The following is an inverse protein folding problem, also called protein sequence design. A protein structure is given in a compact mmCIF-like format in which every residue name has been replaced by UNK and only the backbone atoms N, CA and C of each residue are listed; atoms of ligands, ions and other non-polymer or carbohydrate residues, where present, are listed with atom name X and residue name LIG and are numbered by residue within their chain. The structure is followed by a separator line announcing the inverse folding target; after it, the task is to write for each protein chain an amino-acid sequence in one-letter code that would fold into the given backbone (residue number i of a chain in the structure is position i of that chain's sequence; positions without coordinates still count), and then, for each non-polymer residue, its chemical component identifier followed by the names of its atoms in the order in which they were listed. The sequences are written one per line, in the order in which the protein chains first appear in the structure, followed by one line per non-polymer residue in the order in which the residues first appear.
data_IF_068264225276
#
_entry.id   IF_068264225276
#
_cell.length_a   1.000
_cell.length_b   1.000
_cell.length_c   1.000
_cell.angle_alpha   90.00
_cell.angle_beta   90.00
_cell.angle_gamma   90.00
#
_symmetry.space_group_name_H-M   'P 1'
#
loop_
_entity.id
_entity.type
_entity.pdbx_description
1 polymer ?
#
# COMPACT_ATOMS: atom_id res chain seq x y z
N UNK A 1 0.39 25.67 -19.86
CA UNK A 1 0.47 24.03 -20.20
C UNK A 1 1.66 23.67 -19.84
N UNK A 2 2.07 23.60 -18.69
CA UNK A 2 3.88 23.05 -18.70
C UNK A 2 4.04 21.65 -18.96
N UNK A 3 4.84 21.77 -20.53
CA UNK A 3 5.28 20.78 -21.25
C UNK A 3 5.89 19.56 -20.52
N UNK A 4 5.58 17.97 -20.50
CA UNK A 4 6.33 17.09 -19.73
C UNK A 4 7.71 16.71 -20.39
N UNK A 5 8.93 17.29 -19.89
CA UNK A 5 10.16 17.12 -21.15
C UNK A 5 10.81 15.48 -20.59
N UNK A 6 10.06 14.37 -20.81
CA UNK A 6 11.46 13.00 -20.69
C UNK A 6 10.32 12.09 -21.24
N UNK A 7 10.32 11.13 -22.26
CA UNK A 7 10.18 10.06 -22.38
C UNK A 7 10.79 9.07 -22.05
N UNK A 8 11.37 8.75 -21.12
CA UNK A 8 12.14 7.21 -20.36
C UNK A 8 11.14 6.71 -20.82
N UNK A 9 12.25 5.20 -21.41
CA UNK A 9 12.22 3.92 -21.20
C UNK A 9 12.67 3.02 -20.43
N UNK A 10 12.87 3.27 -19.58
CA UNK A 10 13.03 2.65 -18.28
C UNK A 10 13.04 3.10 -17.15
N UNK A 11 12.64 2.43 -15.82
CA UNK A 11 11.99 3.17 -14.88
C UNK A 11 13.61 3.84 -14.32
N UNK A 12 14.67 3.50 -14.20
CA UNK A 12 15.83 4.42 -13.52
C UNK A 12 16.38 5.22 -14.33
N UNK A 13 15.57 5.44 -15.06
CA UNK A 13 15.74 7.23 -15.99
C UNK A 13 14.23 7.91 -15.79
N UNK A 14 13.63 7.83 -14.72
CA UNK A 14 12.65 8.52 -14.62
C UNK A 14 13.33 9.77 -14.15
N UNK A 15 12.66 10.94 -15.19
CA UNK A 15 12.61 12.29 -14.37
C UNK A 15 11.27 12.33 -13.86
N UNK A 16 11.35 12.62 -12.27
CA UNK A 16 10.33 12.94 -11.43
C UNK A 16 10.24 14.42 -11.79
N UNK A 17 9.02 15.16 -11.42
CA UNK A 17 9.14 16.33 -12.02
C UNK A 17 7.77 16.75 -10.86
N UNK A 18 7.96 17.81 -9.96
CA UNK A 18 6.96 18.13 -9.08
C UNK A 18 5.84 19.00 -9.79
N UNK A 19 4.96 19.10 -9.27
CA UNK A 19 3.75 20.37 -9.62
C UNK A 19 2.76 20.81 -8.32
N UNK A 20 2.55 21.87 -8.22
CA UNK A 20 2.00 22.83 -7.28
C UNK A 20 0.38 22.27 -6.73
N UNK A 21 -0.25 21.49 -5.67
CA UNK A 21 -1.20 21.29 -5.86
C UNK A 21 -2.29 22.84 -5.14
N UNK A 22 -2.97 23.04 -5.99
CA UNK A 22 -4.25 24.32 -5.53
C UNK A 22 -4.95 23.46 -4.82
N UNK A 23 -4.83 24.61 -3.74
CA UNK A 23 -5.71 24.25 -2.24
C UNK A 23 -7.22 24.50 -2.47
N UNK A 24 -7.73 23.59 -1.86
CA UNK A 24 -9.37 24.04 -1.85
C UNK A 24 -9.68 25.39 -0.73
N UNK A 25 -10.46 25.86 -0.84
CA UNK A 25 -10.59 26.84 0.25
C UNK A 25 -11.24 26.45 1.78
N UNK A 26 -11.36 25.64 2.02
CA UNK A 26 -11.72 24.96 3.32
C UNK A 26 -10.27 24.33 3.76
N UNK A 27 -9.06 24.38 2.88
CA UNK A 27 -7.72 23.89 3.68
C UNK A 27 -6.51 25.06 3.58
N UNK A 28 -7.20 25.73 3.05
CA UNK A 28 -6.30 27.22 2.61
C UNK A 28 -5.17 27.74 3.62
N UNK A 29 -5.80 27.67 5.19
CA UNK A 29 -5.30 27.94 6.46
C UNK A 29 -4.16 27.04 6.57
N UNK A 30 -4.31 25.97 5.92
CA UNK A 30 -2.78 25.06 6.40
C UNK A 30 -1.97 25.89 5.67
N UNK A 31 -0.88 25.91 6.81
CA UNK A 31 0.32 27.09 6.34
C UNK A 31 1.34 25.35 5.43
N UNK A 32 0.95 25.14 4.16
CA UNK A 32 1.45 24.15 3.80
C UNK A 32 1.38 24.13 1.99
N UNK A 33 2.32 23.66 1.89
CA UNK A 33 2.54 23.92 -0.58
C UNK A 33 2.42 22.79 -0.70
N UNK A 34 1.22 22.37 -0.64
CA UNK A 34 1.30 20.48 -0.88
C UNK A 34 2.03 20.26 -2.85
N UNK A 35 2.51 19.18 -2.97
CA UNK A 35 3.39 19.06 -4.48
C UNK A 35 2.82 17.77 -5.25
N UNK A 36 2.13 17.66 -5.82
CA UNK A 36 2.33 16.23 -6.60
C UNK A 36 3.63 16.38 -7.38
N UNK A 37 4.71 15.01 -7.03
CA UNK A 37 5.74 14.70 -7.82
C UNK A 37 5.26 13.44 -9.30
N UNK A 38 5.27 13.78 -10.30
CA UNK A 38 5.32 12.63 -11.13
C UNK A 38 6.72 12.19 -11.76
N UNK A 39 6.23 11.13 -12.11
CA UNK A 39 7.24 9.96 -13.16
C UNK A 39 7.05 9.56 -14.21
N UNK A 40 7.57 9.44 -15.56
CA UNK A 40 6.89 9.02 -16.39
C UNK A 40 7.58 8.12 -17.56
N UNK A 41 7.35 7.10 -17.56
CA UNK A 41 8.07 6.09 -18.56
C UNK A 41 7.22 5.25 -19.53
N UNK A 42 7.90 4.55 -20.50
CA UNK A 42 7.43 4.28 -21.70
C UNK A 42 8.24 3.04 -22.32
N UNK A 43 7.23 2.27 -21.39
CA UNK A 43 8.01 0.45 -21.23
C UNK A 43 8.08 -0.33 -22.10
N UNK A 44 8.56 -1.34 -22.51
CA UNK A 44 7.70 -2.49 -23.56
C UNK A 44 7.05 -3.37 -22.42
N UNK A 45 6.14 -4.35 -23.30
CA UNK A 45 5.22 -5.21 -22.25
C UNK A 45 6.38 -6.13 -21.79
N UNK A 46 7.42 -6.42 -21.66
CA UNK A 46 8.02 -7.40 -21.40
C UNK A 46 8.98 -6.42 -19.99
N UNK A 47 9.43 -5.10 -20.10
CA UNK A 47 9.54 -4.23 -18.71
C UNK A 47 8.56 -3.74 -17.93
N UNK A 48 7.74 -3.92 -18.44
CA UNK A 48 6.47 -3.10 -17.89
C UNK A 48 5.59 -4.09 -16.67
N UNK A 49 5.98 -5.82 -17.19
CA UNK A 49 5.33 -6.52 -16.75
C UNK A 49 6.57 -7.53 -16.02
N UNK A 50 7.83 -7.17 -16.06
CA UNK A 50 8.50 -8.02 -15.46
C UNK A 50 8.75 -8.50 -14.01
N UNK A 51 7.96 -7.03 -13.15
CA UNK A 51 7.61 -7.89 -11.45
C UNK A 51 6.34 -7.61 -11.57
N UNK A 52 5.98 -8.60 -10.64
CA UNK A 52 4.49 -8.10 -10.04
C UNK A 52 4.19 -8.29 -8.68
N UNK A 53 4.13 -7.48 -7.50
CA UNK A 53 4.17 -7.02 -6.13
C UNK A 53 3.14 -7.80 -5.55
N UNK A 54 2.82 -8.87 -5.16
CA UNK A 54 1.91 -9.22 -4.28
C UNK A 54 1.47 -9.09 -2.75
N UNK A 55 0.52 -8.22 -2.15
CA UNK A 55 -0.10 -7.50 -1.11
C UNK A 55 -1.21 -8.52 -0.76
N UNK A 56 -0.40 -7.91 1.26
CA UNK A 56 -1.51 -8.49 1.99
C UNK A 56 -1.40 -7.76 3.24
N UNK A 57 -2.78 -7.37 3.47
CA UNK A 57 -2.79 -6.20 4.49
C UNK A 57 -3.00 -6.79 5.80
N UNK A 58 -2.46 -7.26 7.13
CA UNK A 58 -2.63 -7.33 8.53
C UNK A 58 -3.01 -5.80 9.32
N UNK A 59 -4.08 -6.46 9.63
CA UNK A 59 -5.79 -5.69 10.43
C UNK A 59 -5.55 -5.69 11.77
N UNK A 60 -5.74 -4.83 12.99
CA UNK A 60 -5.74 -5.03 14.18
C UNK A 60 -6.53 -3.75 14.95
N UNK A 61 -7.05 -3.91 16.29
CA UNK A 61 -7.82 -2.96 16.80
C UNK A 61 -7.17 -3.04 17.96
N UNK A 62 -7.10 -1.70 18.56
CA UNK A 62 -6.98 -1.32 20.03
C UNK A 62 -7.78 -1.60 20.95
N UNK A 63 -7.27 -2.62 22.20
CA UNK A 63 -8.31 -2.86 23.36
C UNK A 63 -7.47 -2.22 24.44
N UNK A 64 -8.18 -1.30 25.28
CA UNK A 64 -7.77 -0.75 26.58
C UNK A 64 -6.47 -0.95 27.49
N UNK A 65 -6.95 -2.86 28.01
CA UNK A 65 -5.90 -3.93 28.61
C UNK A 65 -5.11 -4.67 28.34
N UNK A 66 -5.62 -5.29 26.89
CA UNK A 66 -4.90 -6.07 25.73
C UNK A 66 -3.81 -5.39 25.00
N UNK A 67 -4.50 -4.34 24.67
CA UNK A 67 -3.79 -3.90 23.51
C UNK A 67 -3.91 -3.83 22.46
N UNK A 68 -3.37 -4.03 21.26
CA UNK A 68 -3.08 -4.44 19.83
C UNK A 68 -4.01 -5.59 19.40
N UNK A 69 -4.21 -6.02 18.86
CA UNK A 69 -4.65 -7.64 18.12
C UNK A 69 -5.31 -7.78 16.92
N UNK A 70 -5.80 -8.42 16.44
CA UNK A 70 -6.64 -9.20 15.48
C UNK A 70 -7.97 -9.67 16.16
N UNK A 71 -7.91 -10.04 16.86
CA UNK A 71 -8.79 -10.78 17.55
C UNK A 71 -9.94 -9.70 18.53
N UNK A 72 -9.59 -8.53 18.55
CA UNK A 72 -10.72 -7.54 18.75
C UNK A 72 -11.07 -6.68 17.83
N UNK A 73 -11.23 -7.29 16.68
CA UNK A 73 -11.74 -7.12 15.17
C UNK A 73 -13.37 -7.25 15.14
N UNK A 74 -14.35 -6.21 15.14
CA UNK A 74 -15.53 -6.40 15.00
C UNK A 74 -15.67 -6.73 13.81
N UNK A 75 -16.62 -8.35 13.47
CA UNK A 75 -17.03 -8.78 11.90
C UNK A 75 -17.81 -7.94 11.00
N UNK A 76 -18.12 -7.33 12.26
CA UNK A 76 -19.64 -6.76 11.37
C UNK A 76 -19.27 -5.23 11.23
N UNK A 77 -18.02 -4.47 11.04
CA UNK A 77 -17.79 -3.21 10.85
C UNK A 77 -16.60 -3.45 11.11
N UNK A 78 -15.61 -4.41 11.24
CA UNK A 78 -14.10 -4.27 10.94
C UNK A 78 -13.75 -5.18 9.22
N UNK A 79 -12.90 -4.95 8.93
CA UNK A 79 -12.07 -6.02 7.92
C UNK A 79 -11.48 -7.27 8.58
N UNK A 80 -11.02 -8.11 8.14
CA UNK A 80 -11.23 -9.66 8.30
C UNK A 80 -9.11 -9.04 8.49
N UNK A 81 -8.67 -10.43 9.92
CA UNK A 81 -7.62 -9.87 10.15
C UNK A 81 -6.32 -9.87 8.98
N UNK A 82 -6.65 -10.24 8.10
CA UNK A 82 -5.67 -10.73 6.67
C UNK A 82 -6.84 -10.20 5.75
N UNK A 83 -6.46 -9.40 4.69
CA UNK A 83 -6.99 -8.44 3.39
C UNK A 83 -6.02 -8.61 2.20
N UNK A 84 -6.41 -8.83 1.07
CA UNK A 84 -5.63 -8.65 -0.11
C UNK A 84 -5.20 -7.57 -0.43
N UNK A 85 -6.17 -6.57 -0.16
CA UNK A 85 -6.67 -5.24 -0.69
C UNK A 85 -6.78 -4.11 0.74
N UNK A 86 -6.44 -3.03 0.54
CA UNK A 86 -7.27 -1.49 1.55
C UNK A 86 -8.78 -1.89 1.81
N UNK A 87 -9.22 -2.40 0.86
CA UNK A 87 -10.68 -1.86 0.44
C UNK A 87 -11.10 -2.80 1.60
N UNK A 88 -12.00 -2.04 2.98
CA UNK A 88 -12.64 -3.03 3.80
C UNK A 88 -13.77 -3.60 3.22
N UNK A 89 -14.29 -3.39 2.42
CA UNK A 89 -15.60 -4.29 1.81
C UNK A 89 -14.96 -5.36 1.04
N UNK A 90 -13.53 -5.36 0.41
CA UNK A 90 -13.53 -6.77 0.13
C UNK A 90 -13.64 -8.21 0.83
N UNK A 91 -14.38 -9.22 0.35
CA UNK A 91 -14.83 -10.57 1.06
C UNK A 91 -13.43 -11.64 0.81
N UNK A 92 -12.33 -11.53 -0.13
CA UNK A 92 -11.21 -12.31 0.06
C UNK A 92 -10.43 -12.59 1.23
N UNK A 93 -10.73 -11.60 2.34
CA UNK A 93 -9.59 -12.03 3.59
C UNK A 93 -9.70 -13.31 4.70
N UNK A 94 -9.13 -12.94 5.50
CA UNK A 94 -9.69 -14.20 6.50
C UNK A 94 -9.11 -13.98 7.71
N UNK A 95 -8.86 -15.19 8.92
CA UNK A 95 -7.98 -14.69 10.35
C UNK A 95 -6.69 -15.38 9.85
N UNK A 96 -6.47 -15.81 8.45
CA UNK A 96 -4.83 -17.06 8.44
C UNK A 96 -4.63 -15.89 7.53
N UNK A 97 -3.11 -15.70 7.63
CA UNK A 97 -2.62 -14.76 6.16
C UNK A 97 -2.63 -15.45 5.13
N UNK A 98 -2.82 -16.78 5.00
CA UNK A 98 -3.21 -17.43 3.69
C UNK A 98 -3.75 -17.24 3.00
N UNK A 99 -5.14 -16.92 4.28
CA UNK A 99 -7.04 -16.60 3.17
C UNK A 99 -6.76 -15.43 2.16
N UNK A 100 -6.16 -13.96 2.92
CA UNK A 100 -5.45 -13.44 2.18
C UNK A 100 -4.89 -13.24 0.88
N UNK A 101 -4.10 -14.53 0.64
CA UNK A 101 -2.98 -15.10 -0.46
C UNK A 101 -3.86 -15.42 -1.88
N UNK A 102 -3.82 -14.21 -2.99
CA UNK A 102 -4.39 -14.45 -4.15
C UNK A 102 -3.73 -15.34 -5.19
N UNK A 103 -3.68 -15.93 -5.74
CA UNK A 103 -3.38 -16.43 -7.34
C UNK A 103 -2.49 -15.99 -7.39
N UNK A 104 -0.91 -16.81 -8.15
CA UNK A 104 0.05 -16.03 -8.20
C UNK A 104 -0.37 -16.19 -10.06
N UNK A 105 -0.13 -15.24 -10.84
CA UNK A 105 -0.13 -14.96 -12.36
C UNK A 105 0.48 -16.33 -12.77
N UNK A 106 0.45 -16.50 -13.63
CA UNK A 106 1.07 -17.94 -14.56
C UNK A 106 2.00 -16.62 -15.72
N UNK A 107 3.30 -17.51 -15.30
CA UNK A 107 4.77 -17.52 -15.86
C UNK A 107 5.34 -16.20 -14.68
N UNK A 108 4.53 -16.28 -13.23
CA UNK A 108 5.64 -15.23 -12.26
C UNK A 108 5.98 -16.41 -11.29
N UNK A 109 7.15 -16.08 -10.74
CA UNK A 109 7.74 -16.88 -9.82
C UNK A 109 8.40 -16.16 -8.76
N UNK A 110 8.39 -16.30 -7.49
CA UNK A 110 8.63 -15.94 -6.34
C UNK A 110 10.31 -15.22 -6.34
N UNK A 111 10.48 -14.46 -5.87
CA UNK A 111 12.04 -13.65 -6.24
C UNK A 111 12.39 -13.68 -5.15
N UNK A 112 11.64 -13.25 -3.53
CA UNK A 112 11.98 -12.81 -2.35
C UNK A 112 10.86 -13.30 -1.24
N UNK A 113 11.00 -13.87 0.17
CA UNK A 113 10.05 -14.25 0.98
C UNK A 113 9.40 -12.70 1.66
N UNK A 114 7.62 -13.16 1.89
CA UNK A 114 7.13 -11.88 2.17
C UNK A 114 7.92 -10.81 3.35
N UNK A 115 7.91 -10.13 2.79
CA UNK A 115 8.40 -8.74 3.76
C UNK A 115 7.40 -7.97 4.20
N UNK A 116 7.85 -6.71 5.21
CA UNK A 116 7.04 -5.76 5.80
C UNK A 116 7.47 -4.65 5.26
N UNK A 117 6.28 -4.16 4.32
CA UNK A 117 6.67 -2.42 3.56
C UNK A 117 7.13 -1.38 4.73
N UNK A 118 7.76 -1.01 5.64
CA UNK A 118 8.32 -0.47 6.51
C UNK A 118 8.16 0.87 6.07
N UNK A 119 8.11 1.14 4.90
CA UNK A 119 8.55 2.67 4.69
C UNK A 119 7.01 3.38 4.19
N UNK A 120 5.91 2.84 4.51
CA UNK A 120 4.60 3.11 4.47
C UNK A 120 4.09 3.63 6.11
N UNK A 121 4.92 2.80 6.98
CA UNK A 121 4.20 2.82 8.61
C UNK A 121 5.37 3.64 9.35
N UNK A 122 5.40 2.89 10.88
CA UNK A 122 6.41 3.22 12.03
C UNK A 122 7.77 2.36 11.68
N UNK A 123 8.19 2.15 12.46
CA UNK A 123 9.63 1.27 12.72
C UNK A 123 9.01 -0.21 12.24
N UNK A 124 7.99 -0.48 12.70
CA UNK A 124 7.19 -1.89 12.43
C UNK A 124 6.39 -1.83 11.27
N UNK A 125 6.02 -1.25 10.78
CA UNK A 125 5.42 -1.00 9.31
C UNK A 125 3.92 -0.59 9.65
N UNK A 126 3.49 0.19 10.68
CA UNK A 126 2.14 -0.13 11.30
C UNK A 126 1.63 1.31 10.55
N UNK A 127 0.46 0.96 9.97
CA UNK A 127 -0.27 2.86 10.09
C UNK A 127 -1.17 2.76 10.80
N UNK A 128 -1.93 3.96 11.48
CA UNK A 128 -3.11 3.91 12.61
C UNK A 128 -3.58 4.93 12.33
N UNK A 129 -4.85 4.71 12.68
CA UNK A 129 -6.36 5.35 12.32
C UNK A 129 -7.11 5.58 13.17
N UNK A 130 -8.17 6.05 13.61
CA UNK A 130 -9.35 6.17 14.38
C UNK A 130 -10.55 5.02 13.93
N UNK A 131 -10.29 4.62 12.42
CA UNK A 131 -11.14 3.74 11.80
C UNK A 131 -10.54 2.96 10.47
N UNK A 132 -11.06 2.29 10.29
CA UNK A 132 -10.54 1.70 9.20
C UNK A 132 -10.88 2.24 7.85
N UNK A 133 -11.54 3.39 7.59
CA UNK A 133 -11.73 4.40 6.75
C UNK A 133 -10.54 5.13 6.09
N UNK A 134 -9.81 5.44 7.46
CA UNK A 134 -8.79 6.68 7.39
C UNK A 134 -9.13 8.05 8.63
N UNK A 135 -8.71 8.60 8.05
CA UNK A 135 -7.17 9.02 7.39
C UNK A 135 -6.22 7.74 8.50
N UNK A 136 -5.07 7.69 7.69
CA UNK A 136 -4.40 6.65 8.15
C UNK A 136 -2.52 8.06 8.58
N UNK A 137 -1.66 7.34 9.32
CA UNK A 137 -0.95 7.77 9.83
C UNK A 137 0.37 7.24 10.79
N UNK A 138 1.71 7.26 10.65
CA UNK A 138 2.32 6.79 10.73
C UNK A 138 2.86 6.46 11.70
N UNK A 139 2.46 7.25 12.93
CA UNK A 139 2.48 7.48 14.04
C UNK A 139 1.41 6.94 15.58
N UNK A 140 0.72 6.42 15.95
CA UNK A 140 -0.50 6.60 16.72
C UNK A 140 -0.94 7.47 17.22
N UNK A 141 -2.03 7.95 16.99
CA UNK A 141 -2.48 9.25 18.27
C UNK A 141 -3.34 8.63 19.14
N UNK A 142 -3.91 9.50 19.86
CA UNK A 142 -4.59 9.03 21.58
C UNK A 142 -5.76 8.80 20.74
N UNK A 143 -6.30 8.99 19.64
CA UNK A 143 -7.90 8.47 18.99
C UNK A 143 -7.14 7.54 18.28
N UNK A 144 -6.18 6.67 17.97
CA UNK A 144 -5.98 5.45 17.00
C UNK A 144 -6.79 4.72 17.66
N UNK A 145 -7.31 3.84 17.07
CA UNK A 145 -8.25 2.22 17.78
C UNK A 145 -8.12 1.60 16.75
N UNK A 146 -7.60 1.63 15.52
CA UNK A 146 -7.26 0.71 14.30
C UNK A 146 -5.83 0.96 13.89
N UNK A 147 -5.27 -0.28 13.61
CA UNK A 147 -3.77 -0.56 12.73
C UNK A 147 -3.54 -1.15 11.61
N UNK A 148 -3.33 -0.64 10.55
CA UNK A 148 -3.15 -2.11 9.65
C UNK A 148 -1.19 -1.99 8.94
N UNK A 149 -0.80 -2.53 8.41
CA UNK A 149 0.61 -2.98 7.92
C UNK A 149 0.31 -3.61 6.70
N UNK A 150 1.58 -3.41 5.67
CA UNK A 150 1.86 -4.40 4.82
C UNK A 150 2.87 -4.91 4.42
N UNK A 151 2.29 -6.28 3.89
CA UNK A 151 3.18 -7.37 3.55
C UNK A 151 3.45 -7.56 1.80
N UNK A 152 4.52 -7.83 1.69
CA UNK A 152 4.34 -7.32 0.46
C UNK A 152 5.70 -8.94 -0.42
N UNK A 153 5.04 -9.65 -1.42
CA UNK A 153 6.31 -10.42 -2.07
C UNK A 153 6.18 -9.89 -3.08
N UNK A 154 7.56 -9.77 -3.98
CA UNK A 154 8.03 -10.10 -5.43
C UNK A 154 7.80 -11.06 -5.90
N UNK A 155 7.80 -10.79 -6.93
CA UNK A 155 7.67 -11.94 -8.20
C UNK A 155 8.15 -11.25 -9.55
N UNK A 156 9.21 -12.27 -10.16
CA UNK A 156 10.00 -11.86 -11.35
C UNK A 156 8.69 -12.86 -12.43
N UNK A 157 9.19 -11.96 -13.75
CA UNK A 157 8.33 -12.82 -14.83
C UNK A 157 9.16 -13.94 -15.55
N UNK A 158 8.88 -15.24 -15.87
CA UNK A 158 9.80 -16.25 -16.41
C UNK A 158 9.74 -15.67 -17.93
N UNK A 159 10.82 -14.94 -18.36
CA UNK A 159 10.23 -15.03 -20.36
C UNK A 159 10.82 -16.82 -20.67
N UNK A 160 10.31 -17.58 -21.33
CA UNK A 160 10.38 -18.50 -21.93
C UNK A 160 10.63 -18.54 -23.37
N UNK A 161 12.18 -18.61 -23.08
CA UNK A 161 12.85 -18.00 -24.42
C UNK A 161 13.05 -19.74 -25.29
N UNK A 162 12.40 -19.60 -26.38
CA UNK A 162 12.15 -20.16 -27.05
C UNK A 162 13.63 -21.08 -28.25
#
# INVERSE_FOLDING_TARGET
MTQYSSAATSLDKVAIQAFPIEKATNVASQERNPQLHVGLAWLTEADATATYLMQVWENERWHPTSGWSHTHLTPSKDPAAWTPTEDRHDVQGGDKFNDAIGPVPNGYVEKAPWSVHVSFGDNDGWLYSATFAGPWHVAPKFTSVVRRRLWARQYDRKFITP
#
